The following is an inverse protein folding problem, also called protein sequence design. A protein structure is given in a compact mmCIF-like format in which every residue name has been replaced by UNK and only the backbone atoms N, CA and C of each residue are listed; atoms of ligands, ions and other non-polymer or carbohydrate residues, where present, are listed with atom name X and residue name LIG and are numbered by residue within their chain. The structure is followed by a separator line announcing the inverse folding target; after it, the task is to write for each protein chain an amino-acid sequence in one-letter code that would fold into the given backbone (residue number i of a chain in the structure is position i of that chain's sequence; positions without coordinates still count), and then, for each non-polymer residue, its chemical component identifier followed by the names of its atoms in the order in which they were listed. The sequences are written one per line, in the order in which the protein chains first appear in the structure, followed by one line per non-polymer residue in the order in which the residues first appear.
data_IF_310531174880
#
_entry.id   IF_310531174880
#
_cell.length_a   1.000
_cell.length_b   1.000
_cell.length_c   1.000
_cell.angle_alpha   90.00
_cell.angle_beta   90.00
_cell.angle_gamma   90.00
#
_symmetry.space_group_name_H-M   'P 1'
#
loop_
_entity.id
_entity.type
_entity.pdbx_description
1 polymer ?
#
# COMPACT_ATOMS: atom_id res chain seq x y z
N UNK A 1 6.38 5.29 -33.58
CA UNK A 1 6.71 5.60 -32.09
C UNK A 1 6.82 4.22 -31.38
N UNK A 2 7.30 3.20 -31.29
CA UNK A 2 7.02 1.66 -30.47
C UNK A 2 7.37 2.51 -28.93
N UNK A 3 6.10 2.89 -28.66
CA UNK A 3 6.25 2.98 -26.95
C UNK A 3 5.84 1.04 -26.81
N UNK A 4 7.10 0.50 -26.02
CA UNK A 4 6.66 -0.45 -25.23
C UNK A 4 6.00 -0.19 -24.18
N UNK A 5 5.26 -0.04 -24.25
CA UNK A 5 4.20 0.22 -23.07
C UNK A 5 4.16 -0.95 -21.88
N UNK A 6 4.32 -1.17 -21.00
CA UNK A 6 4.53 -2.35 -20.49
C UNK A 6 3.24 -2.23 -19.96
N UNK A 7 2.51 -3.39 -20.07
CA UNK A 7 1.03 -3.70 -18.97
C UNK A 7 1.56 -3.51 -17.68
N UNK A 8 0.85 -3.35 -17.09
CA UNK A 8 1.90 -3.77 -15.11
C UNK A 8 0.20 -4.48 -14.89
N UNK A 9 -0.18 -5.32 -14.07
CA UNK A 9 -0.95 -5.99 -13.72
C UNK A 9 -0.63 -5.52 -12.13
N UNK A 10 -1.95 -5.13 -11.20
CA UNK A 10 -1.97 -4.83 -9.58
C UNK A 10 -3.30 -5.80 -9.19
N UNK A 11 -3.05 -6.18 -7.97
CA UNK A 11 -4.06 -6.86 -7.53
C UNK A 11 -4.42 -6.35 -6.24
N UNK A 12 -5.74 -6.15 -5.80
CA UNK A 12 -6.04 -5.49 -5.30
C UNK A 12 -6.92 -6.33 -3.89
N UNK A 13 -7.71 -6.21 -3.09
CA UNK A 13 -8.27 -7.10 -2.12
C UNK A 13 -9.17 -7.77 -2.90
N UNK A 14 -10.09 -7.06 -3.76
CA UNK A 14 -11.46 -7.43 -4.39
C UNK A 14 -11.04 -8.47 -5.58
N UNK A 15 -10.09 -7.93 -6.16
CA UNK A 15 -9.76 -8.16 -7.63
C UNK A 15 -8.63 -7.64 -8.14
N UNK A 16 -8.26 -7.29 -9.19
CA UNK A 16 -7.35 -6.91 -10.27
C UNK A 16 -7.55 -5.75 -11.32
N UNK A 17 -6.24 -5.27 -11.87
CA UNK A 17 -6.64 -4.58 -13.10
C UNK A 17 -5.39 -4.82 -13.81
N UNK A 18 -5.29 -4.69 -15.40
CA UNK A 18 -4.15 -4.20 -15.75
C UNK A 18 -3.72 -2.97 -16.20
N UNK A 19 -3.30 -1.86 -16.29
CA UNK A 19 -2.98 -1.08 -16.60
C UNK A 19 -1.52 -0.51 -17.46
N UNK A 20 -2.22 0.46 -18.34
CA UNK A 20 -0.76 1.34 -19.45
C UNK A 20 -0.32 2.44 -17.87
N UNK A 21 0.61 2.18 -18.19
CA UNK A 21 1.67 3.62 -17.55
C UNK A 21 1.90 4.71 -18.59
N UNK A 22 1.21 5.99 -17.92
CA UNK A 22 0.79 7.48 -18.85
C UNK A 22 1.44 8.26 -17.98
N UNK A 23 2.07 9.51 -18.53
CA UNK A 23 2.68 10.74 -17.81
C UNK A 23 1.67 11.76 -18.00
N UNK A 24 1.40 11.94 -17.17
CA UNK A 24 0.26 13.68 -16.91
C UNK A 24 0.84 14.70 -16.16
N UNK A 25 -0.33 15.39 -15.66
CA UNK A 25 0.05 16.84 -14.53
C UNK A 25 -0.80 16.30 -13.36
N UNK A 26 -0.58 16.19 -12.15
CA UNK A 26 -1.19 16.33 -11.22
C UNK A 26 -1.73 17.78 -10.56
N UNK A 27 -2.88 18.09 -10.51
CA UNK A 27 -2.97 19.51 -10.13
C UNK A 27 -3.82 19.36 -8.73
N UNK A 28 -3.11 20.18 -7.43
CA UNK A 28 -3.88 20.00 -5.71
C UNK A 28 -4.04 21.18 -5.14
N UNK A 29 -4.32 22.24 -4.59
CA UNK A 29 -4.54 23.27 -3.69
C UNK A 29 -3.22 23.55 -3.40
N UNK A 30 -2.56 24.67 -4.22
CA UNK A 30 -1.48 25.41 -4.25
C UNK A 30 -0.32 24.65 -5.12
N UNK A 31 -0.62 23.33 -5.55
CA UNK A 31 0.50 23.07 -6.25
C UNK A 31 0.29 22.50 -7.94
N UNK A 32 1.30 22.11 -8.80
CA UNK A 32 1.27 21.81 -9.55
C UNK A 32 2.27 20.62 -10.39
N UNK A 33 2.00 19.42 -10.05
CA UNK A 33 3.45 18.17 -10.50
C UNK A 33 3.27 18.13 -12.18
N UNK A 34 4.17 18.13 -12.64
CA UNK A 34 3.99 17.48 -14.15
C UNK A 34 4.47 15.88 -13.94
N UNK A 35 4.51 16.04 -14.91
CA UNK A 35 5.02 13.91 -15.28
C UNK A 35 4.87 12.86 -14.20
N UNK A 36 3.60 13.33 -13.92
CA UNK A 36 2.90 12.27 -12.55
C UNK A 36 2.41 11.01 -13.53
N UNK A 37 2.98 9.70 -12.77
CA UNK A 37 2.62 8.77 -13.88
C UNK A 37 1.56 7.95 -12.99
N UNK A 38 0.45 8.10 -13.86
CA UNK A 38 -0.80 7.40 -13.60
C UNK A 38 -0.88 6.17 -14.42
N UNK A 39 -1.74 5.19 -13.69
CA UNK A 39 -2.15 4.21 -14.86
C UNK A 39 -3.14 3.70 -14.99
N UNK A 40 -3.44 3.93 -16.47
CA UNK A 40 -4.83 3.69 -17.32
C UNK A 40 -4.82 2.07 -17.10
N UNK A 41 -6.12 1.86 -16.35
CA UNK A 41 -6.87 1.06 -16.43
C UNK A 41 -7.21 0.24 -18.08
N UNK A 42 -6.88 -0.82 -18.65
CA UNK A 42 -7.18 -1.34 -19.60
C UNK A 42 -8.55 -2.29 -19.12
N UNK A 43 -8.26 -3.35 -18.52
CA UNK A 43 -9.03 -4.55 -18.11
C UNK A 43 -9.18 -4.26 -16.40
N UNK A 44 -10.24 -4.18 -15.99
CA UNK A 44 -10.18 -4.86 -14.62
C UNK A 44 -11.39 -5.92 -14.16
N UNK A 45 -11.14 -6.60 -12.90
CA UNK A 45 -12.33 -7.28 -12.11
C UNK A 45 -12.35 -6.91 -11.17
N UNK A 46 -13.38 -6.24 -11.23
CA UNK A 46 -14.33 -5.80 -9.94
C UNK A 46 -13.60 -4.62 -9.65
N UNK A 47 -14.02 -3.33 -10.63
CA UNK A 47 -13.32 -1.81 -10.93
C UNK A 47 -13.73 -1.32 -9.81
N UNK A 48 -13.06 -0.36 -9.07
CA UNK A 48 -13.29 0.58 -8.26
C UNK A 48 -14.01 1.40 -8.64
N UNK A 49 -15.16 2.23 -8.43
CA UNK A 49 -16.07 3.29 -9.20
C UNK A 49 -14.80 4.39 -9.27
N UNK A 50 -13.99 4.80 -8.53
CA UNK A 50 -13.34 6.32 -8.18
C UNK A 50 -11.85 6.17 -8.75
N UNK A 51 -11.15 4.63 -8.89
CA UNK A 51 -10.03 4.48 -9.17
C UNK A 51 -9.43 4.05 -8.00
N UNK A 52 -7.53 3.69 -8.35
CA UNK A 52 -7.22 3.61 -6.94
C UNK A 52 -5.69 4.30 -7.11
N UNK A 53 -5.40 4.58 -5.41
CA UNK A 53 -4.21 5.99 -5.29
C UNK A 53 -3.11 4.65 -4.72
N UNK A 54 -2.38 4.81 -5.34
CA UNK A 54 -1.09 3.60 -4.30
C UNK A 54 -0.40 4.75 -3.21
N UNK A 55 -0.20 4.47 -1.88
CA UNK A 55 0.60 4.92 -0.93
C UNK A 55 1.93 3.90 -0.85
N UNK A 56 2.62 3.24 -2.03
CA UNK A 56 2.95 2.18 -1.17
C UNK A 56 4.75 2.60 -1.50
N UNK A 57 5.86 2.09 -0.76
CA UNK A 57 7.07 2.36 -0.96
C UNK A 57 7.79 2.20 -2.32
N UNK A 58 6.66 1.86 -3.14
CA UNK A 58 7.45 1.74 -5.02
C UNK A 58 7.27 2.96 -5.56
N UNK A 59 8.09 3.25 -6.81
CA UNK A 59 8.39 4.20 -7.77
C UNK A 59 7.44 5.15 -8.08
N UNK A 60 6.39 4.29 -8.93
CA UNK A 60 5.12 5.17 -9.22
C UNK A 60 3.93 5.58 -8.24
N UNK A 61 4.21 5.22 -7.04
CA UNK A 61 3.44 5.68 -5.35
C UNK A 61 3.84 7.30 -5.50
N UNK A 62 2.42 7.73 -4.76
CA UNK A 62 1.63 9.00 -5.02
C UNK A 62 3.24 9.54 -3.84
N UNK A 63 3.53 8.73 -2.83
CA UNK A 63 4.51 9.26 -1.96
C UNK A 63 6.00 9.62 -2.53
N UNK A 64 6.41 8.88 -3.23
CA UNK A 64 7.62 8.91 -3.97
C UNK A 64 7.39 9.99 -5.24
N UNK A 65 6.68 9.75 -5.79
CA UNK A 65 6.36 10.88 -6.89
C UNK A 65 5.93 12.23 -6.65
N UNK A 66 5.98 12.68 -5.84
CA UNK A 66 5.56 13.68 -4.36
C UNK A 66 6.72 14.11 -3.56
N UNK A 67 8.00 13.58 -3.84
CA UNK A 67 9.13 13.12 -2.78
C UNK A 67 8.74 13.99 -1.35
N UNK A 68 7.87 12.81 -0.76
CA UNK A 68 7.38 12.72 0.60
C UNK A 68 8.28 12.14 1.52
N UNK A 69 8.80 12.58 2.19
CA UNK A 69 9.25 11.44 3.21
C UNK A 69 8.41 10.87 4.18
N UNK A 70 7.20 11.78 4.40
CA UNK A 70 6.29 11.06 5.40
C UNK A 70 4.85 11.61 4.68
N UNK A 71 3.95 10.66 5.56
CA UNK A 71 2.35 11.43 5.19
C UNK A 71 1.96 10.63 6.11
N UNK A 72 0.27 11.25 6.78
CA UNK A 72 -0.36 10.81 7.53
C UNK A 72 -1.87 10.18 7.45
N UNK A 73 -2.13 9.20 8.02
CA UNK A 73 -3.68 8.90 7.57
C UNK A 73 -4.74 8.90 8.61
N UNK A 74 -5.64 9.89 8.88
CA UNK A 74 -6.72 9.65 9.86
C UNK A 74 -7.77 9.06 9.67
N UNK A 75 -8.36 8.17 9.94
CA UNK A 75 -9.42 6.81 9.70
C UNK A 75 -10.29 7.20 10.49
N UNK A 76 -11.62 7.70 10.33
CA UNK A 76 -12.84 8.10 11.63
C UNK A 76 -12.97 6.28 11.44
N UNK A 77 -13.74 5.93 12.22
CA UNK A 77 -14.05 4.68 12.22
C UNK A 77 -16.02 5.10 12.32
N UNK A 78 -16.32 4.33 10.40
CA UNK A 78 -17.76 4.26 10.66
C UNK A 78 -18.37 3.12 11.01
N UNK A 79 -19.47 3.39 11.58
CA UNK A 79 -20.43 2.18 12.11
C UNK A 79 -21.62 2.39 11.17
N UNK A 80 -22.04 2.64 10.14
CA UNK A 80 -22.76 2.65 8.82
C UNK A 80 -24.18 4.21 9.20
N UNK A 81 -23.13 5.07 10.03
CA UNK A 81 -23.76 6.59 9.70
C UNK A 81 -23.02 7.16 9.73
N UNK A 82 -23.58 7.82 8.21
CA UNK A 82 -22.97 8.89 7.40
C UNK A 82 -23.21 10.27 7.69
N UNK A 83 -22.36 10.75 8.88
CA UNK A 83 -22.60 11.68 9.52
C UNK A 83 -21.53 12.75 8.50
N UNK A 84 -21.83 13.00 7.41
CA UNK A 84 -21.43 13.97 6.45
C UNK A 84 -20.50 15.36 7.06
N UNK A 85 -20.55 15.39 7.77
CA UNK A 85 -19.87 16.49 8.86
C UNK A 85 -18.01 15.83 9.20
N UNK A 86 -18.08 14.76 9.33
CA UNK A 86 -16.98 14.04 10.02
C UNK A 86 -15.93 13.45 8.48
N UNK A 87 -15.03 13.85 7.92
CA UNK A 87 -14.06 13.70 7.51
C UNK A 87 -12.90 13.01 7.72
N UNK A 88 -12.15 11.80 7.11
CA UNK A 88 -11.03 11.26 7.17
C UNK A 88 -10.17 12.34 6.77
N UNK A 89 -8.64 12.34 7.17
CA UNK A 89 -7.62 13.56 6.67
C UNK A 89 -6.68 12.61 6.42
N UNK A 90 -5.70 12.96 5.31
CA UNK A 90 -4.65 12.59 4.56
C UNK A 90 -3.86 13.76 4.74
N UNK A 91 -2.93 13.49 4.99
CA UNK A 91 -1.50 14.56 5.44
C UNK A 91 -0.42 14.17 4.98
N UNK A 92 -0.05 15.22 3.51
CA UNK A 92 0.94 14.77 2.86
C UNK A 92 2.07 15.99 3.08
N UNK A 93 3.07 15.38 3.35
CA UNK A 93 4.05 15.73 4.58
C UNK A 93 3.97 16.32 5.67
N UNK A 94 5.03 17.23 6.50
CA UNK A 94 4.70 18.41 7.04
C UNK A 94 4.98 17.82 8.63
N UNK A 95 5.70 18.73 9.73
CA UNK A 95 5.73 18.08 11.06
C UNK A 95 4.40 17.74 11.24
N UNK A 96 4.14 16.21 11.62
CA UNK A 96 2.36 15.65 12.05
C UNK A 96 1.83 16.06 13.18
N UNK A 97 0.96 16.77 13.25
CA UNK A 97 0.11 17.25 14.56
C UNK A 97 0.97 18.21 15.49
N UNK A 98 0.80 19.52 15.03
CA UNK A 98 1.17 20.65 16.01
C UNK A 98 0.84 20.01 17.40
N UNK A 99 -0.14 19.38 17.93
CA UNK A 99 -0.36 19.53 19.08
C UNK A 99 0.75 19.09 20.00
N UNK A 100 1.53 19.66 20.59
CA UNK A 100 2.84 19.21 21.54
C UNK A 100 2.41 18.18 22.36
N UNK A 101 1.29 18.04 23.25
CA UNK A 101 0.92 16.76 23.60
C UNK A 101 0.44 15.91 23.16
N UNK A 102 0.67 15.56 22.28
CA UNK A 102 0.81 13.68 20.91
C UNK A 102 2.13 13.24 20.94
N UNK A 103 2.54 12.63 22.09
CA UNK A 103 3.63 12.07 21.76
C UNK A 103 3.68 10.78 20.80
N UNK A 104 3.54 10.89 19.91
CA UNK A 104 3.93 9.96 18.76
C UNK A 104 5.24 9.13 19.25
N UNK A 105 4.83 8.01 18.77
CA UNK A 105 5.57 6.89 19.13
C UNK A 105 6.32 6.40 17.91
N UNK A 106 7.86 5.75 17.09
CA UNK A 106 8.21 5.59 16.09
C UNK A 106 9.26 3.92 16.06
N UNK A 107 8.54 2.91 15.20
CA UNK A 107 9.03 1.97 15.11
C UNK A 107 9.69 2.08 13.57
N UNK A 108 11.02 1.37 12.84
CA UNK A 108 11.69 1.61 12.02
C UNK A 108 10.70 0.46 10.85
N UNK A 109 10.44 1.00 9.82
CA UNK A 109 9.82 0.01 9.13
C UNK A 109 10.34 -1.18 8.73
N UNK A 110 10.08 -2.16 8.75
CA UNK A 110 11.14 -3.72 8.68
C UNK A 110 10.82 -3.77 6.94
N UNK A 111 11.52 -4.41 6.74
CA UNK A 111 11.96 -4.72 4.91
C UNK A 111 11.15 -6.29 4.84
N UNK A 112 10.73 -6.43 4.04
CA UNK A 112 9.96 -7.70 3.00
C UNK A 112 11.29 -9.27 3.41
N UNK A 113 11.22 -10.04 3.60
CA UNK A 113 12.01 -11.34 3.39
C UNK A 113 11.80 -11.61 1.59
N UNK A 114 10.12 -11.44 1.46
CA UNK A 114 10.22 -11.98 0.44
C UNK A 114 11.10 -11.63 -0.73
N UNK A 115 11.82 -12.32 -1.82
CA UNK A 115 12.38 -11.89 -3.08
C UNK A 115 11.38 -11.59 -4.22
N UNK A 116 10.07 -11.90 -3.52
CA UNK A 116 8.72 -11.27 -4.38
C UNK A 116 8.88 -9.90 -4.51
N UNK A 117 9.29 -9.17 -6.05
CA UNK A 117 9.52 -7.76 -6.33
C UNK A 117 7.74 -6.62 -5.36
N UNK A 118 6.69 -7.52 -5.67
CA UNK A 118 5.44 -6.80 -5.25
C UNK A 118 5.57 -6.94 -3.47
N UNK A 119 6.13 -7.88 -2.73
CA UNK A 119 6.27 -7.54 -1.37
C UNK A 119 6.89 -6.28 -1.00
N UNK A 120 8.28 -5.90 -1.92
CA UNK A 120 9.36 -4.70 -1.53
C UNK A 120 8.57 -3.73 -1.18
N UNK A 121 7.50 -3.39 -1.72
CA UNK A 121 6.53 -2.28 -2.08
C UNK A 121 5.30 -1.29 -0.23
N UNK A 122 5.24 -2.97 0.20
CA UNK A 122 4.80 -2.21 1.45
C UNK A 122 5.32 -2.15 2.28
N UNK A 123 4.89 -1.47 3.42
CA UNK A 123 4.78 -1.12 4.52
C UNK A 123 4.93 -2.34 5.83
N UNK A 124 6.12 -2.91 6.26
CA UNK A 124 6.26 -4.12 7.15
C UNK A 124 6.30 -3.63 8.95
N UNK A 125 6.03 -4.05 9.66
CA UNK A 125 6.29 -3.58 11.18
C UNK A 125 7.01 -4.95 11.76
N UNK A 126 8.27 -5.20 12.15
CA UNK A 126 8.75 -6.20 12.39
C UNK A 126 7.50 -6.26 14.46
N UNK A 127 6.58 -7.36 14.71
CA UNK A 127 6.23 -7.56 15.80
C UNK A 127 6.73 -8.11 16.69
N UNK A 128 6.76 -8.37 18.06
CA UNK A 128 7.54 -9.60 18.93
C UNK A 128 6.79 -9.98 19.40
N UNK A 129 5.51 -9.40 19.91
CA UNK A 129 4.42 -10.19 20.71
C UNK A 129 3.00 -9.55 20.53
N UNK A 130 2.29 -10.88 20.78
CA UNK A 130 0.99 -10.33 20.87
C UNK A 130 0.20 -10.54 22.11
N UNK A 131 -0.62 -9.47 22.58
CA UNK A 131 -0.99 -9.56 23.87
C UNK A 131 -2.61 -9.37 23.70
N UNK A 132 -3.55 -10.38 24.03
CA UNK A 132 -4.86 -10.19 24.29
C UNK A 132 -5.38 -10.11 26.21
N UNK A 133 -5.87 -8.97 26.28
CA UNK A 133 -6.27 -9.05 28.06
C UNK A 133 -5.29 -8.98 28.68
N UNK A 134 -4.16 -8.40 28.29
CA UNK A 134 -3.03 -8.55 29.39
C UNK A 134 -2.07 -10.06 29.14
N UNK A 135 -2.53 -10.80 28.55
CA UNK A 135 -1.74 -11.75 28.26
C UNK A 135 -1.21 -12.21 27.40
N UNK A 136 -0.25 -12.32 27.24
CA UNK A 136 0.74 -13.38 25.93
C UNK A 136 0.49 -14.44 25.48
N UNK A 137 0.38 -14.10 23.79
CA UNK A 137 0.19 -15.39 23.30
C UNK A 137 0.84 -15.79 22.73
N UNK A 138 0.67 -17.26 23.11
CA UNK A 138 1.72 -18.32 22.58
C UNK A 138 2.48 -18.61 21.12
N UNK A 139 2.93 -17.66 20.62
CA UNK A 139 3.36 -18.11 19.04
C UNK A 139 4.63 -18.41 18.68
N UNK A 140 4.67 -19.19 17.93
CA UNK A 140 6.15 -20.11 18.01
C UNK A 140 6.99 -18.77 16.98
N UNK A 141 8.58 -18.46 17.85
CA UNK A 141 9.17 -17.56 17.24
C UNK A 141 9.27 -17.36 15.83
N UNK A 142 9.33 -17.85 14.78
CA UNK A 142 9.29 -18.02 13.38
C UNK A 142 7.73 -17.15 12.80
N UNK A 143 6.99 -16.85 13.69
CA UNK A 143 5.90 -16.32 13.19
C UNK A 143 6.03 -14.80 13.14
N UNK A 144 7.36 -13.83 13.65
CA UNK A 144 7.39 -13.25 14.30
C UNK A 144 8.79 -12.61 13.50
N UNK A 145 9.22 -13.78 12.65
CA UNK A 145 10.61 -13.54 11.60
C UNK A 145 9.93 -13.36 10.50
N UNK A 146 10.51 -12.48 9.64
CA UNK A 146 9.92 -12.26 8.35
C UNK A 146 10.96 -13.29 7.40
N UNK A 147 10.30 -14.57 7.25
CA UNK A 147 10.66 -15.94 6.79
C UNK A 147 10.08 -16.02 5.15
N UNK A 148 10.60 -15.89 4.31
CA UNK A 148 10.63 -16.37 3.00
C UNK A 148 9.37 -17.59 2.81
N UNK A 149 7.89 -16.77 2.48
CA UNK A 149 7.11 -18.22 1.85
C UNK A 149 8.13 -18.61 0.64
N UNK A 150 8.83 -19.82 0.79
CA UNK A 150 9.06 -20.68 -0.21
C UNK A 150 7.43 -21.50 -0.99
N UNK A 151 7.01 -20.76 -1.78
CA UNK A 151 6.46 -21.62 -3.08
C UNK A 151 5.94 -23.50 -2.53
N UNK A 152 5.44 -24.32 -2.58
CA UNK A 152 5.42 -25.17 -2.81
C UNK A 152 5.16 -25.40 -4.06
N UNK A 153 6.30 -26.61 -4.58
CA UNK A 153 6.43 -26.77 -6.38
C UNK A 153 4.88 -26.93 -6.16
N UNK A 154 4.28 -26.38 -7.50
CA UNK A 154 3.09 -26.83 -8.02
C UNK A 154 3.60 -28.37 -9.00
N UNK A 155 3.15 -29.13 -7.77
CA UNK A 155 3.32 -30.54 -8.60
C UNK A 155 2.30 -30.91 -9.64
N UNK A 156 3.38 -31.56 -10.63
CA UNK A 156 2.69 -32.20 -11.83
C UNK A 156 1.57 -32.80 -11.45
N UNK A 157 0.13 -32.24 -11.28
CA UNK A 157 -1.25 -33.23 -12.38
C UNK A 157 -1.12 -33.17 -13.58
N UNK A 158 0.06 -33.34 -14.36
CA UNK A 158 -0.58 -34.56 -15.94
C UNK A 158 0.07 -35.53 -15.63
N UNK A 159 -0.26 -36.64 -15.68
CA UNK A 159 -0.51 -37.74 -15.84
C UNK A 159 -1.63 -38.67 -15.42
N UNK A 160 -2.90 -39.11 -16.26
CA UNK A 160 -3.84 -40.04 -16.59
C UNK A 160 -4.65 -39.70 -17.63
N UNK A 161 -4.11 -40.08 -18.58
CA UNK A 161 -5.04 -40.35 -20.26
C UNK A 161 -5.07 -41.76 -20.21
#
# INVERSE_FOLDING_TARGET
MELAADAIGVVYSSGSTTRLLISDTLRTPGRTIRNFVVGCSLMSVYQQSSGLTGFSCGVPSVPSQLGLTKFFYFLLARRFDDNATASDELILGGAGGKDDNVRMQYIPLARSASTRPLCSVYYYLALIAITVRRKSVQLPKRAFVAEELEEAPLSRRRDSA
#
